data_IF_832929466339
#
_entry.id   IF_832929466339
#
_cell.length_a   1.000
_cell.length_b   1.000
_cell.length_c   1.000
_cell.angle_alpha   90.00
_cell.angle_beta   90.00
_cell.angle_gamma   90.00
#
_symmetry.space_group_name_H-M   'P 1'
#
loop_
_entity.id
_entity.type
_entity.pdbx_description
1 polymer ?
#
# COMPACT_ATOMS: atom_id res chain seq x y z
N UNK A 1 4.57 16.65 1.16
CA UNK A 1 5.79 16.30 0.59
C UNK A 1 4.94 14.74 -0.67
N UNK A 2 4.84 13.62 0.61
CA UNK A 2 4.30 12.46 0.32
C UNK A 2 3.48 12.15 -1.28
N UNK A 3 2.49 13.09 -0.74
CA UNK A 3 0.99 13.00 -2.16
C UNK A 3 1.90 13.82 -3.64
N UNK A 4 2.92 15.06 -3.03
CA UNK A 4 3.21 15.45 -3.88
C UNK A 4 4.48 14.46 -5.10
N UNK A 5 4.77 13.90 -4.17
CA UNK A 5 5.83 12.70 -5.02
C UNK A 5 4.85 11.90 -5.70
N UNK A 6 3.96 11.37 -4.79
CA UNK A 6 3.49 10.34 -5.76
C UNK A 6 2.19 10.76 -6.83
N UNK A 7 1.98 11.62 -6.53
CA UNK A 7 1.03 12.18 -7.78
C UNK A 7 2.09 12.98 -8.87
N UNK A 8 3.78 13.05 -8.80
CA UNK A 8 4.50 13.33 -10.16
C UNK A 8 4.57 11.93 -10.53
N UNK A 9 5.13 10.73 -9.72
CA UNK A 9 5.42 9.64 -10.53
C UNK A 9 4.12 8.65 -10.82
N UNK A 10 2.67 9.22 -10.87
CA UNK A 10 1.08 8.63 -11.26
C UNK A 10 1.45 9.41 -12.81
N UNK A 11 1.75 10.43 -13.01
CA UNK A 11 1.55 12.14 -14.15
C UNK A 11 2.56 11.76 -14.99
N UNK A 12 3.58 10.81 -14.64
CA UNK A 12 4.97 11.25 -15.88
C UNK A 12 4.70 9.96 -16.73
N UNK A 13 5.11 10.49 -18.12
CA UNK A 13 5.13 9.29 -18.93
C UNK A 13 6.24 8.31 -19.19
N UNK A 14 7.28 8.74 -18.75
CA UNK A 14 8.48 7.73 -18.40
C UNK A 14 8.23 6.50 -17.16
N UNK A 15 7.21 6.40 -16.82
CA UNK A 15 6.84 5.71 -15.51
C UNK A 15 7.66 5.61 -14.40
N UNK A 16 8.60 6.42 -14.27
CA UNK A 16 9.43 6.42 -13.10
C UNK A 16 10.81 7.88 -12.97
N UNK A 17 10.71 8.20 -11.81
CA UNK A 17 11.58 9.45 -11.43
C UNK A 17 12.70 9.15 -10.84
N UNK A 18 13.94 9.85 -10.64
CA UNK A 18 14.75 9.63 -9.91
C UNK A 18 14.95 10.70 -8.80
N UNK A 19 15.36 11.01 -7.92
CA UNK A 19 15.62 11.74 -6.62
C UNK A 19 15.76 13.03 -7.47
N UNK A 20 16.49 13.41 -8.18
CA UNK A 20 17.00 14.60 -8.66
C UNK A 20 15.92 15.03 -9.72
N UNK A 21 15.11 14.50 -10.18
CA UNK A 21 14.10 14.75 -11.49
C UNK A 21 12.91 15.38 -10.39
N UNK A 22 12.41 14.16 -9.78
CA UNK A 22 11.61 15.27 -8.65
C UNK A 22 12.19 16.28 -8.00
N UNK A 23 13.06 16.23 -7.56
CA UNK A 23 13.29 17.47 -6.73
C UNK A 23 13.04 19.06 -7.67
N UNK A 24 14.19 18.83 -9.42
CA UNK A 24 13.40 20.08 -10.16
C UNK A 24 12.08 19.92 -10.33
N UNK A 25 11.30 19.06 -10.81
CA UNK A 25 9.66 19.08 -10.95
C UNK A 25 9.17 19.44 -9.91
N UNK A 26 9.47 19.34 -8.29
CA UNK A 26 8.77 19.58 -7.39
C UNK A 26 8.85 20.61 -6.84
N UNK A 27 10.17 21.31 -7.59
CA UNK A 27 11.14 22.69 -6.86
C UNK A 27 11.08 22.23 -4.97
N UNK A 28 12.09 21.36 -5.18
CA UNK A 28 11.77 20.82 -3.72
C UNK A 28 13.10 20.34 -2.80
N UNK A 29 14.06 20.22 -2.01
CA UNK A 29 14.99 20.21 -2.11
C UNK A 29 14.95 18.44 -1.76
N UNK A 30 16.78 18.15 -1.90
CA UNK A 30 16.74 16.69 -1.73
C UNK A 30 16.66 15.85 -0.56
N UNK A 31 16.34 16.75 0.68
CA UNK A 31 15.75 16.16 1.77
C UNK A 31 14.95 16.08 1.87
N UNK A 32 13.86 16.98 1.21
CA UNK A 32 12.38 16.64 1.22
C UNK A 32 11.95 15.21 -0.09
N UNK A 33 12.53 15.06 -0.73
CA UNK A 33 12.17 13.94 -1.71
C UNK A 33 12.79 12.66 -1.02
N UNK A 34 14.03 12.92 0.00
CA UNK A 34 13.71 11.95 0.81
C UNK A 34 13.04 11.03 1.99
N UNK A 35 12.44 12.42 2.54
CA UNK A 35 11.42 11.74 3.27
C UNK A 35 10.63 11.08 2.97
N UNK A 36 10.05 12.02 1.61
CA UNK A 36 8.66 11.02 0.80
C UNK A 36 8.89 10.01 0.62
N UNK A 37 10.12 9.66 -0.47
CA UNK A 37 10.35 8.46 -0.40
C UNK A 37 10.05 7.69 0.66
N UNK A 38 10.82 8.45 1.49
CA UNK A 38 10.97 7.01 3.06
C UNK A 38 9.73 6.53 3.61
N UNK A 39 8.81 7.49 3.32
CA UNK A 39 7.61 7.09 3.48
C UNK A 39 6.80 6.39 2.92
N UNK A 40 6.39 6.70 2.17
CA UNK A 40 5.89 5.75 0.41
C UNK A 40 6.43 4.62 0.55
N UNK A 41 7.92 4.42 0.48
CA UNK A 41 8.32 2.66 0.07
C UNK A 41 7.70 1.26 1.19
N UNK A 42 7.33 1.99 2.48
CA UNK A 42 7.13 1.03 3.75
C UNK A 42 5.56 0.45 3.27
N UNK A 43 4.81 1.76 2.09
CA UNK A 43 3.21 1.78 2.23
C UNK A 43 3.14 1.24 1.03
N UNK A 44 4.32 0.71 0.16
CA UNK A 44 3.79 0.30 -1.18
C UNK A 44 3.27 0.89 -2.11
N UNK A 45 3.62 2.13 -1.69
CA UNK A 45 2.81 3.39 -2.83
C UNK A 45 3.96 3.40 -3.68
N UNK A 46 5.02 3.31 -3.38
CA UNK A 46 6.38 3.68 -4.68
C UNK A 46 7.09 2.65 -4.30
N UNK A 47 8.16 2.33 -5.34
CA UNK A 47 8.93 1.35 -6.19
C UNK A 47 10.28 2.24 -5.68
N UNK A 48 11.55 1.20 -5.55
CA UNK A 48 12.87 1.70 -5.90
C UNK A 48 14.12 0.58 -6.63
N UNK A 49 14.42 1.17 -7.98
CA UNK A 49 14.74 0.35 -9.01
C UNK A 49 15.84 0.70 -8.95
N UNK A 50 16.82 0.24 -9.72
CA UNK A 50 18.35 0.92 -10.34
C UNK A 50 17.72 1.21 -11.73
N UNK A 51 18.24 2.50 -12.07
CA UNK A 51 18.04 2.92 -13.29
C UNK A 51 19.13 1.89 -14.24
N UNK A 52 18.76 1.56 -15.74
CA UNK A 52 19.52 1.49 -16.45
C UNK A 52 20.61 1.62 -16.77
N UNK A 53 21.92 1.28 -16.65
CA UNK A 53 23.25 1.58 -16.80
C UNK A 53 23.94 2.18 -16.26
N UNK A 54 22.37 2.71 -14.54
CA UNK A 54 23.74 4.00 -13.70
C UNK A 54 22.98 3.36 -12.27
N UNK A 55 24.17 4.18 -11.68
CA UNK A 55 23.75 3.63 -10.48
C UNK A 55 22.64 4.39 -9.06
N UNK A 56 22.18 5.54 -10.04
CA UNK A 56 21.13 6.51 -9.47
C UNK A 56 19.69 5.09 -9.42
N UNK A 57 18.55 5.82 -8.13
CA UNK A 57 17.36 5.47 -8.04
C UNK A 57 16.89 5.64 -8.30
N UNK A 58 15.62 5.16 -9.36
CA UNK A 58 14.18 5.36 -10.29
C UNK A 58 12.91 4.93 -8.88
N UNK A 59 12.35 5.99 -9.11
CA UNK A 59 11.26 5.76 -8.12
C UNK A 59 9.97 5.73 -8.73
N UNK A 60 9.13 4.67 -8.57
CA UNK A 60 8.13 4.21 -9.68
C UNK A 60 6.98 3.89 -8.57
N UNK A 61 5.51 4.30 -9.22
CA UNK A 61 3.94 3.68 -8.98
C UNK A 61 4.60 2.24 -9.41
N UNK A 62 4.42 1.44 -8.19
CA UNK A 62 3.79 0.00 -8.38
C UNK A 62 2.11 0.24 -9.99
N UNK A 63 2.79 -0.33 -10.71
CA UNK A 63 1.67 -1.16 -11.38
C UNK A 63 0.61 -2.00 -10.92
N UNK A 64 1.01 -2.63 -9.54
CA UNK A 64 0.09 -3.84 -8.68
C UNK A 64 0.10 -2.89 -7.44
N UNK A 65 0.36 -1.79 -7.40
CA UNK A 65 0.43 -1.08 -5.98
C UNK A 65 -0.70 -1.54 -4.74
N UNK A 66 -1.74 -1.78 -5.15
CA UNK A 66 -3.01 -2.59 -5.06
C UNK A 66 -3.09 -3.61 -4.79
N UNK A 67 -2.80 -5.00 -5.45
CA UNK A 67 -2.42 -6.39 -5.31
C UNK A 67 -1.09 -6.55 -4.28
N UNK A 68 -0.07 -6.39 -4.13
CA UNK A 68 0.94 -6.51 -3.67
C UNK A 68 0.58 -5.98 -2.07
N UNK A 69 0.42 -4.41 -2.02
CA UNK A 69 -0.20 -3.53 -0.82
C UNK A 69 -1.28 -4.77 0.00
N UNK A 70 -2.31 -5.16 -1.11
CA UNK A 70 -3.64 -5.97 -0.11
C UNK A 70 -3.04 -7.15 0.57
N UNK A 71 -2.28 -8.10 -0.40
CA UNK A 71 -0.89 -9.17 0.32
C UNK A 71 -0.75 -9.07 1.44
N UNK A 72 0.08 -7.79 1.49
CA UNK A 72 0.62 -7.34 2.59
C UNK A 72 -0.22 -7.28 3.98
N UNK A 73 -1.04 -6.56 3.68
CA UNK A 73 -2.31 -6.17 4.37
C UNK A 73 -3.14 -6.89 5.27
N UNK A 74 -2.81 -8.00 4.13
CA UNK A 74 -3.56 -9.53 4.99
C UNK A 74 -2.91 -9.96 5.94
N UNK A 75 -1.61 -10.51 5.71
CA UNK A 75 -0.48 -10.62 6.86
C UNK A 75 -0.56 -9.82 8.52
N UNK A 76 -0.71 -8.62 7.95
CA UNK A 76 -0.67 -7.34 8.93
C UNK A 76 -2.23 -8.23 9.79
N UNK A 77 -3.58 -7.84 8.91
CA UNK A 77 -4.61 -7.71 9.50
C UNK A 77 -5.20 -9.50 10.32
N UNK A 78 -3.86 -10.57 9.51
CA UNK A 78 -3.74 -11.81 10.33
C UNK A 78 -3.66 -11.69 11.80
N UNK A 79 -2.57 -11.12 11.94
CA UNK A 79 -1.66 -10.86 13.43
C UNK A 79 -3.07 -9.92 13.86
N UNK A 80 -4.24 -8.94 13.76
CA UNK A 80 -5.06 -8.59 14.25
C UNK A 80 -6.35 -9.40 14.75
N UNK A 81 -6.12 -10.16 13.95
CA UNK A 81 -7.44 -10.94 13.91
C UNK A 81 -6.89 -12.44 15.44
N UNK A 82 -6.00 -12.80 15.36
CA UNK A 82 -5.42 -13.47 16.09
C UNK A 82 -5.41 -13.02 17.28
N UNK A 83 -4.97 -11.81 17.54
CA UNK A 83 -4.97 -10.79 18.87
C UNK A 83 -6.59 -10.60 19.14
N UNK A 84 -7.43 -10.26 18.25
CA UNK A 84 -8.67 -9.79 18.45
C UNK A 84 -9.46 -11.45 19.16
N UNK A 85 -9.29 -12.54 18.60
CA UNK A 85 -9.79 -13.83 19.03
C UNK A 85 -8.94 -13.73 20.48
N UNK A 86 -7.69 -13.93 20.73
CA UNK A 86 -7.25 -14.26 22.06
C UNK A 86 -7.82 -13.20 23.03
N UNK A 87 -7.92 -11.44 22.67
CA UNK A 87 -8.55 -11.23 23.31
C UNK A 87 -10.42 -10.85 23.90
N UNK A 88 -11.09 -11.41 23.06
CA UNK A 88 -12.58 -12.03 22.54
C UNK A 88 -12.61 -13.08 24.15
N UNK A 89 -11.29 -14.57 23.95
CA UNK A 89 -11.61 -15.13 24.76
C UNK A 89 -10.95 -15.23 26.05
N UNK A 90 -10.45 -14.08 26.21
CA UNK A 90 -9.53 -13.50 27.38
C UNK A 90 -10.81 -13.09 28.56
N UNK A 91 -11.30 -11.55 27.57
CA UNK A 91 -12.52 -11.07 28.34
C UNK A 91 -13.85 -11.94 28.51
N UNK A 92 -14.24 -12.72 27.70
CA UNK A 92 -15.10 -13.43 27.53
C UNK A 92 -16.32 -12.84 26.67
N UNK A 93 -16.89 -13.90 25.78
CA UNK A 93 -17.54 -13.24 24.65
C UNK A 93 -19.12 -12.58 25.07
N UNK A 94 -19.32 -12.87 26.42
CA UNK A 94 -20.80 -12.45 27.02
C UNK A 94 -20.26 -10.66 27.47
N UNK A 95 -19.08 -10.70 28.05
CA UNK A 95 -19.07 -9.31 28.49
C UNK A 95 -19.44 -8.01 27.66
N UNK A 96 -19.70 -6.74 27.67
CA UNK A 96 -19.49 -5.88 26.94
C UNK A 96 -18.19 -5.40 26.29
N UNK A 97 -17.03 -5.79 26.92
CA UNK A 97 -15.60 -5.89 26.21
C UNK A 97 -15.59 -6.81 25.09
N UNK A 98 -15.78 -8.10 25.51
CA UNK A 98 -15.71 -9.02 24.17
C UNK A 98 -16.53 -8.89 23.67
N UNK A 99 -17.89 -8.36 23.40
CA UNK A 99 -18.74 -8.27 22.50
C UNK A 99 -18.14 -7.19 21.21
N UNK A 100 -17.70 -5.98 21.77
CA UNK A 100 -16.67 -5.05 21.45
C UNK A 100 -15.60 -5.89 20.23
N UNK A 101 -14.92 -6.35 20.61
CA UNK A 101 -13.84 -7.26 20.14
C UNK A 101 -14.18 -8.28 19.52
N UNK A 102 -15.11 -8.79 19.57
CA UNK A 102 -15.66 -9.41 18.86
C UNK A 102 -16.37 -9.17 17.13
N UNK A 103 -17.11 -7.75 17.68
CA UNK A 103 -17.52 -7.03 16.45
C UNK A 103 -16.55 -6.63 15.48
N UNK A 104 -15.49 -5.76 16.07
CA UNK A 104 -14.17 -5.65 15.52
C UNK A 104 -13.72 -7.07 14.81
N UNK A 105 -13.28 -7.76 15.58
CA UNK A 105 -13.28 -9.59 14.93
C UNK A 105 -14.07 -9.82 13.73
N UNK A 106 -15.18 -9.62 13.47
CA UNK A 106 -15.91 -9.92 12.52
C UNK A 106 -16.06 -9.39 11.47
N UNK A 107 -15.72 -7.96 11.73
CA UNK A 107 -15.64 -6.90 10.87
C UNK A 107 -14.20 -7.35 9.74
N UNK A 108 -13.06 -7.68 10.86
CA UNK A 108 -11.57 -7.79 10.33
C UNK A 108 -11.99 -9.50 9.16
N UNK A 109 -12.39 -10.87 9.55
CA UNK A 109 -12.44 -11.39 8.61
C UNK A 109 -13.55 -11.34 7.81
N UNK A 110 -14.72 -10.09 8.23
CA UNK A 110 -15.34 -10.33 6.85
C UNK A 110 -14.22 -9.44 5.70
N UNK A 111 -13.67 -8.12 6.07
CA UNK A 111 -13.03 -7.55 4.93
C UNK A 111 -11.27 -8.33 3.89
N UNK A 112 -11.50 -9.27 5.23
CA UNK A 112 -10.08 -10.18 4.74
C UNK A 112 -10.85 -11.06 3.74
N UNK A 113 -11.75 -11.92 4.18
CA UNK A 113 -12.32 -12.85 3.26
C UNK A 113 -12.77 -11.84 1.98
N UNK A 114 -13.15 -11.15 1.76
CA UNK A 114 -14.06 -10.06 0.37
C UNK A 114 -12.60 -9.54 -0.32
N UNK A 115 -11.63 -9.06 0.25
CA UNK A 115 -10.44 -8.28 -0.44
C UNK A 115 -10.00 -8.98 -1.37
N UNK A 116 -9.37 -10.60 -1.33
CA UNK A 116 -9.34 -11.34 -2.81
C UNK A 116 -10.07 -11.09 -3.69
N UNK A 117 -11.22 -11.61 -3.60
CA UNK A 117 -12.22 -11.31 -4.84
C UNK A 117 -12.21 -10.09 -4.97
N UNK A 118 -12.53 -8.45 -4.70
CA UNK A 118 -12.07 -7.41 -5.32
C UNK A 118 -11.18 -7.53 -6.04
N UNK A 119 -9.93 -8.09 -5.32
CA UNK A 119 -8.90 -7.53 -6.01
C UNK A 119 -8.38 -8.41 -7.34
N UNK A 120 -9.25 -10.18 -7.44
CA UNK A 120 -8.76 -10.55 -9.45
C UNK A 120 -10.53 -10.07 -9.90
N UNK A 121 -10.97 -9.12 -9.40
CA UNK A 121 -12.09 -8.79 -10.27
C UNK A 121 -11.38 -7.30 -11.14
N UNK A 122 -10.63 -6.52 -9.81
CA UNK A 122 -9.74 -5.43 -10.52
C UNK A 122 -8.76 -5.90 -11.53
N UNK A 123 -8.45 -7.07 -11.61
CA UNK A 123 -7.23 -7.38 -12.13
C UNK A 123 -8.15 -7.78 -13.57
N UNK A 124 -9.21 -8.48 -13.90
CA UNK A 124 -9.95 -8.69 -14.68
C UNK A 124 -10.18 -7.61 -15.84
N UNK A 125 -10.73 -6.54 -14.98
CA UNK A 125 -11.00 -4.82 -15.64
C UNK A 125 -9.53 -4.31 -16.23
N UNK A 126 -8.71 -4.43 -15.54
CA UNK A 126 -7.50 -4.12 -15.95
C UNK A 126 -6.80 -4.83 -17.24
N UNK A 127 -7.15 -6.27 -17.55
CA UNK A 127 -6.92 -6.97 -18.42
C UNK A 127 -7.56 -6.93 -20.06
N UNK A 128 -8.82 -6.36 -19.33
CA UNK A 128 -9.92 -6.30 -20.51
C UNK A 128 -10.22 -4.63 -21.01
N UNK A 129 -9.51 -3.65 -19.88
CA UNK A 129 -9.59 -2.08 -20.31
C UNK A 129 -8.48 -0.82 -20.57
N UNK A 130 -7.23 -1.34 -19.79
CA UNK A 130 -5.96 -1.09 -19.53
C UNK A 130 -4.76 -1.23 -20.43
N UNK A 131 -4.95 -2.13 -21.74
CA UNK A 131 -4.32 -2.01 -22.55
C UNK A 131 -4.52 -1.80 -23.62
N UNK A 132 -5.45 -1.12 -24.24
CA UNK A 132 -5.76 -0.33 -25.17
C UNK A 132 -5.15 0.89 -25.71
#
# INVERSE_FOLDING_TARGET
MPARVFAALLATDSGGLTAAELGEQLRASPAAISGAVRYLIPLNLVSRERAPGSRRDLYRVQDDVWYESAVRREQQMKRWEDRLREGVATLGAGTPAGRRLGETLAFIEFVQGELPAILERWRGLRRTHVRR
#
